data_IF_986219450575
#
_entry.id   IF_986219450575
#
_cell.length_a   1.000
_cell.length_b   1.000
_cell.length_c   1.000
_cell.angle_alpha   90.00
_cell.angle_beta   90.00
_cell.angle_gamma   90.00
#
_symmetry.space_group_name_H-M   'P 1'
#
loop_
_entity.id
_entity.type
_entity.pdbx_description
1 polymer ?
#
# COMPACT_ATOMS: atom_id res chain seq x y z
N UNK A 1 13.01 6.83 -2.60
CA UNK A 1 13.74 5.67 -2.98
C UNK A 1 14.70 5.55 -4.18
N UNK A 2 14.78 6.18 -5.38
CA UNK A 2 16.02 6.77 -6.15
C UNK A 2 17.07 6.88 -4.87
N UNK A 3 16.80 7.75 -4.27
CA UNK A 3 18.09 8.67 -3.36
C UNK A 3 18.81 7.72 -2.44
N UNK A 4 18.13 6.04 -2.20
CA UNK A 4 18.55 5.27 -1.00
C UNK A 4 18.82 3.98 -2.38
N UNK A 5 18.84 4.14 -3.46
CA UNK A 5 18.86 3.27 -4.72
C UNK A 5 17.92 1.71 -4.60
N UNK A 6 16.65 2.29 -3.84
CA UNK A 6 15.58 0.97 -3.79
C UNK A 6 14.79 1.25 -4.75
N UNK A 7 14.02 0.39 -5.71
CA UNK A 7 13.48 0.29 -5.90
C UNK A 7 11.89 -0.19 -6.12
N UNK A 8 11.00 0.66 -6.42
CA UNK A 8 9.27 -0.17 -6.29
C UNK A 8 9.10 -1.48 -5.62
N UNK A 9 9.64 -2.33 -6.52
CA UNK A 9 9.32 -3.80 -6.81
C UNK A 9 10.04 -4.05 -5.36
N UNK A 10 11.25 -3.59 -4.89
CA UNK A 10 11.58 -4.31 -3.26
C UNK A 10 10.63 -3.48 -2.14
N UNK A 11 9.37 -3.35 -2.42
CA UNK A 11 8.96 -3.23 -0.92
C UNK A 11 7.86 -3.75 -0.69
N UNK A 12 8.01 -4.19 0.34
CA UNK A 12 6.90 -5.40 0.79
C UNK A 12 5.27 -5.04 1.67
N UNK A 13 5.45 -3.90 1.71
CA UNK A 13 3.94 -3.26 2.08
C UNK A 13 4.14 -1.44 1.89
N UNK A 14 3.02 -1.22 1.36
CA UNK A 14 2.38 0.22 1.33
C UNK A 14 1.26 -0.01 2.44
N UNK A 15 1.55 1.56 2.83
CA UNK A 15 0.45 1.73 4.62
C UNK A 15 -0.20 3.10 4.25
N UNK A 16 -0.78 3.56 3.48
CA UNK A 16 -1.89 4.73 3.44
C UNK A 16 -3.06 4.69 4.99
N UNK A 17 -2.79 5.78 5.04
CA UNK A 17 -3.64 6.77 6.42
C UNK A 17 -5.61 6.51 6.24
N UNK A 18 -5.23 6.97 4.51
CA UNK A 18 -7.03 7.11 4.41
C UNK A 18 -6.61 6.80 2.92
N UNK A 19 -7.85 6.93 2.41
CA UNK A 19 -8.31 6.70 0.71
C UNK A 19 -8.34 7.98 -0.10
N UNK A 20 -7.78 9.22 0.68
CA UNK A 20 -7.37 10.45 -0.37
C UNK A 20 -6.57 10.10 -1.43
N UNK A 21 -6.62 10.85 -2.90
CA UNK A 21 -5.94 10.58 -4.33
C UNK A 21 -4.56 10.92 -3.46
N UNK A 22 -4.42 11.86 -2.69
CA UNK A 22 -2.62 12.67 -2.07
C UNK A 22 -1.96 11.81 -1.58
N UNK A 23 -2.89 11.06 -0.89
CA UNK A 23 -2.36 9.45 -0.23
C UNK A 23 -1.79 8.69 -1.17
N UNK A 24 -2.83 8.01 -1.86
CA UNK A 24 -2.93 6.29 -2.69
C UNK A 24 -2.90 6.73 -4.20
N UNK A 25 -2.14 8.05 -4.74
CA UNK A 25 -1.87 8.10 -6.00
C UNK A 25 -1.22 7.41 -6.98
N UNK A 26 -0.36 7.01 -6.28
CA UNK A 26 1.22 6.30 -6.97
C UNK A 26 1.03 5.01 -6.49
N UNK A 27 0.20 4.03 -5.66
CA UNK A 27 0.07 3.08 -5.42
C UNK A 27 0.32 2.04 -5.81
N UNK A 28 -0.33 2.28 -7.91
CA UNK A 28 0.25 1.68 -8.87
C UNK A 28 1.75 2.07 -9.07
N UNK A 29 2.82 2.01 -8.67
CA UNK A 29 4.36 2.16 -8.49
C UNK A 29 4.73 0.69 -7.66
N UNK A 30 3.53 -0.07 -6.87
CA UNK A 30 4.24 -0.94 -5.78
C UNK A 30 3.56 -2.22 -5.96
N UNK A 31 3.30 -2.36 -7.34
CA UNK A 31 2.85 -3.50 -7.62
C UNK A 31 3.33 -4.94 -6.69
N UNK A 32 4.19 -5.11 -6.11
CA UNK A 32 4.78 -6.08 -4.93
C UNK A 32 4.33 -6.31 -4.14
N UNK A 33 3.53 -5.09 -3.25
CA UNK A 33 3.61 -4.72 -2.22
C UNK A 33 2.11 -5.37 -1.60
N UNK A 34 1.97 -5.81 -0.33
CA UNK A 34 0.61 -5.35 0.47
C UNK A 34 0.11 -4.77 0.74
N UNK A 35 -0.83 -3.83 0.07
CA UNK A 35 -1.66 -2.23 0.43
C UNK A 35 -2.14 -2.48 1.00
N UNK A 36 -1.82 -1.37 2.49
CA UNK A 36 -2.61 -0.77 3.67
C UNK A 36 -3.33 0.35 3.35
N UNK A 37 -4.92 0.30 3.37
CA UNK A 37 -5.70 1.70 3.23
C UNK A 37 -6.07 2.07 4.33
N UNK A 38 -6.60 2.74 4.95
CA UNK A 38 -7.22 2.09 6.51
C UNK A 38 -7.83 1.18 7.09
N UNK A 39 -8.86 1.02 6.83
CA UNK A 39 -9.42 -0.17 7.09
C UNK A 39 -9.14 -1.39 6.02
N UNK A 40 -8.90 -1.13 5.43
CA UNK A 40 -8.95 -2.15 3.87
C UNK A 40 -7.15 -2.75 3.71
N UNK A 41 -7.35 -4.09 2.95
CA UNK A 41 -6.30 -5.18 3.00
C UNK A 41 -6.13 -5.20 1.30
N UNK A 42 -5.43 -4.90 0.68
CA UNK A 42 -4.89 -5.15 -1.07
C UNK A 42 -3.80 -5.65 -1.35
N UNK A 43 -4.07 -7.70 -1.53
CA UNK A 43 -3.34 -8.21 -1.24
C UNK A 43 -3.48 -8.49 -3.51
N UNK A 44 -3.07 -8.09 -4.11
CA UNK A 44 -2.89 -7.74 -5.74
C UNK A 44 -4.53 -8.16 -6.05
N UNK A 45 -4.88 -8.93 -7.13
CA UNK A 45 -6.31 -9.02 -7.19
C UNK A 45 -7.58 -9.03 -5.66
N UNK A 46 -6.44 -9.48 -4.59
CA UNK A 46 -7.43 -9.79 -4.06
C UNK A 46 -7.94 -8.98 -2.15
N UNK A 47 -9.28 -8.18 -1.86
CA UNK A 47 -8.81 -6.91 -1.11
C UNK A 47 -9.97 -8.00 0.07
N UNK A 48 -9.48 -7.44 1.25
CA UNK A 48 -9.65 -7.97 2.82
C UNK A 48 -10.36 -6.44 3.47
N UNK A 49 -11.50 -6.67 4.26
CA UNK A 49 -11.73 -5.60 5.43
C UNK A 49 -10.75 -6.26 6.58
N UNK A 50 -10.41 -4.91 7.41
CA UNK A 50 -9.65 -5.37 8.45
C UNK A 50 -10.29 -4.85 9.41
N UNK A 51 -10.71 -5.45 11.03
CA UNK A 51 -11.10 -4.89 11.37
C UNK A 51 -9.83 -4.78 12.83
N UNK A 52 -9.15 -3.75 12.83
CA UNK A 52 -8.35 -3.76 13.67
C UNK A 52 -9.33 -3.53 15.77
N UNK A 53 -9.11 -4.79 15.86
CA UNK A 53 -9.43 -5.14 17.48
C UNK A 53 -8.51 -4.37 18.32
N UNK A 54 -8.57 -3.05 19.01
CA UNK A 54 -8.24 -2.30 19.89
C UNK A 54 -8.75 -2.67 21.36
#
# INVERSE_FOLDING_TARGET
LARLKIKPEEIDHVICTHSHADHIGNNNLFLNADHIVGSSLNKGPIFHDIQFII
#
